data_IF_778848290036
#
_entry.id   IF_778848290036
#
_cell.length_a   1.000
_cell.length_b   1.000
_cell.length_c   1.000
_cell.angle_alpha   90.00
_cell.angle_beta   90.00
_cell.angle_gamma   90.00
#
_symmetry.space_group_name_H-M   'P 1'
#
loop_
_entity.id
_entity.type
_entity.pdbx_description
1 polymer ?
#
# COMPACT_ATOMS: atom_id res chain seq x y z
N UNK A 1 1.81 18.81 6.85
CA UNK A 1 3.36 18.00 6.40
C UNK A 1 3.56 18.12 4.65
N UNK A 2 4.38 18.31 4.09
CA UNK A 2 4.96 18.44 2.69
C UNK A 2 4.90 17.04 2.29
N UNK A 3 5.01 16.92 1.60
CA UNK A 3 5.53 15.40 0.23
C UNK A 3 6.67 15.55 -0.02
N UNK A 4 7.34 14.43 -0.18
CA UNK A 4 8.61 14.06 -0.51
C UNK A 4 8.84 13.78 -2.24
N UNK A 5 9.58 14.66 -2.51
CA UNK A 5 9.78 14.85 -4.30
C UNK A 5 11.27 13.93 -4.35
N UNK A 6 10.67 13.07 -4.81
CA UNK A 6 12.51 12.16 -5.58
C UNK A 6 12.78 12.76 -6.61
N UNK A 7 14.09 13.23 -6.58
CA UNK A 7 14.69 13.77 -7.78
C UNK A 7 15.58 12.74 -8.69
N UNK A 8 15.58 12.76 -10.20
CA UNK A 8 16.18 12.13 -10.90
C UNK A 8 16.17 10.85 -11.41
N UNK A 9 14.91 10.02 -11.51
CA UNK A 9 14.34 8.85 -11.97
C UNK A 9 15.47 8.24 -13.76
N UNK A 10 15.40 9.38 -14.22
CA UNK A 10 15.78 9.46 -15.48
C UNK A 10 16.57 10.54 -15.73
N UNK A 11 17.47 11.42 -16.20
CA UNK A 11 18.36 12.74 -16.36
C UNK A 11 17.54 13.11 -17.82
N UNK A 12 16.85 12.28 -18.46
CA UNK A 12 16.18 13.36 -19.81
C UNK A 12 14.57 13.14 -19.77
N UNK A 13 14.19 12.49 -18.28
CA UNK A 13 12.54 12.89 -18.20
C UNK A 13 12.39 12.88 -17.10
N UNK A 14 12.24 14.25 -16.39
CA UNK A 14 11.92 14.65 -15.08
C UNK A 14 10.45 14.86 -14.88
N UNK A 15 9.83 13.27 -14.70
CA UNK A 15 8.56 13.56 -14.17
C UNK A 15 8.75 13.74 -12.67
N UNK A 16 7.90 14.56 -12.09
CA UNK A 16 7.80 14.97 -10.55
C UNK A 16 7.52 13.88 -9.89
N UNK A 17 7.78 12.99 -9.57
CA UNK A 17 7.78 11.36 -8.70
C UNK A 17 7.63 11.93 -7.07
N UNK A 18 6.13 11.93 -6.68
CA UNK A 18 5.82 12.45 -5.06
C UNK A 18 5.19 11.43 -4.39
N UNK A 19 6.13 11.23 -3.44
CA UNK A 19 5.43 10.50 -2.28
C UNK A 19 4.83 11.15 -1.18
N UNK A 20 3.48 10.50 -1.06
CA UNK A 20 2.63 11.31 0.18
C UNK A 20 2.95 11.04 1.54
N UNK A 21 2.55 11.75 2.29
CA UNK A 21 2.57 11.22 3.50
C UNK A 21 1.52 10.48 3.78
N UNK A 22 1.51 9.68 5.27
CA UNK A 22 0.53 8.57 5.69
C UNK A 22 -0.48 9.64 6.08
N UNK A 23 -0.20 11.02 6.61
CA UNK A 23 -2.12 11.36 6.85
C UNK A 23 -2.46 12.25 5.40
N UNK A 24 -1.67 12.51 4.98
CA UNK A 24 -2.73 12.89 3.11
C UNK A 24 -2.94 11.57 2.81
N UNK A 25 -2.78 10.45 2.42
CA UNK A 25 -3.39 9.43 1.95
C UNK A 25 -4.55 9.21 2.95
N UNK A 26 -4.63 9.12 4.10
CA UNK A 26 -5.56 8.99 5.00
C UNK A 26 -6.83 10.12 5.02
N UNK A 27 -6.77 10.89 4.67
CA UNK A 27 -7.54 12.09 4.50
C UNK A 27 -7.97 12.04 3.24
N UNK A 28 -7.04 11.62 2.10
CA UNK A 28 -8.29 11.53 0.71
C UNK A 28 -8.50 10.10 1.36
N UNK A 29 -8.59 8.88 2.28
CA UNK A 29 -9.25 7.73 1.91
C UNK A 29 -10.92 8.05 2.69
N UNK A 30 -10.75 9.23 3.57
CA UNK A 30 -12.01 9.96 4.62
C UNK A 30 -12.58 10.60 3.48
N UNK A 31 -12.50 10.97 2.55
CA UNK A 31 -13.30 11.31 1.37
C UNK A 31 -13.72 10.63 0.37
N UNK A 32 -12.91 9.62 -0.17
CA UNK A 32 -13.69 8.64 -0.80
C UNK A 32 -14.29 7.59 -0.34
N UNK A 33 -14.95 7.39 1.15
CA UNK A 33 -15.63 6.88 1.57
C UNK A 33 -16.91 7.77 1.57
N UNK A 34 -16.84 8.80 1.32
CA UNK A 34 -17.96 9.73 1.87
C UNK A 34 -18.57 9.78 -0.06
N UNK A 35 -18.28 9.39 -1.05
CA UNK A 35 -18.47 8.76 -2.75
C UNK A 35 -19.12 7.98 -2.58
N UNK A 36 -19.40 7.60 -3.52
CA UNK A 36 -20.10 6.27 -4.68
C UNK A 36 -18.83 5.57 -4.35
N UNK A 37 -18.53 5.07 -3.42
CA UNK A 37 -16.87 4.32 -4.01
C UNK A 37 -16.80 2.99 -3.49
N UNK A 38 -16.12 1.94 -4.01
CA UNK A 38 -15.89 0.79 -3.31
C UNK A 38 -15.32 0.75 -2.34
N UNK A 39 -14.56 1.43 -1.41
CA UNK A 39 -13.97 1.64 0.17
C UNK A 39 -14.87 1.82 0.78
N UNK A 40 -14.87 1.03 1.94
CA UNK A 40 -15.80 0.78 2.98
C UNK A 40 -15.43 1.17 4.03
N UNK A 41 -14.01 0.68 4.28
CA UNK A 41 -13.53 1.04 5.48
C UNK A 41 -11.70 0.95 5.05
N UNK A 42 -10.80 1.84 6.31
CA UNK A 42 -9.57 1.58 6.04
C UNK A 42 -9.02 1.98 7.82
N UNK A 43 -7.71 1.68 7.96
CA UNK A 43 -7.27 1.53 9.22
C UNK A 43 -5.68 0.96 9.37
N UNK A 44 -4.60 1.81 10.21
CA UNK A 44 -3.89 1.51 10.20
C UNK A 44 -3.51 0.11 10.71
N UNK A 45 -2.51 -0.76 10.48
CA UNK A 45 -1.65 -1.43 11.01
C UNK A 45 -0.23 -1.61 11.90
N UNK A 46 -0.09 -1.22 12.41
CA UNK A 46 1.24 -0.93 13.05
C UNK A 46 1.77 -2.16 13.42
N UNK A 47 3.58 -2.42 13.26
CA UNK A 47 4.26 -3.76 13.25
C UNK A 47 3.59 -4.50 12.56
N UNK A 48 3.36 -4.75 10.82
CA UNK A 48 2.01 -5.25 10.81
C UNK A 48 2.89 -6.39 10.31
N UNK A 49 1.97 -7.75 10.85
CA UNK A 49 2.59 -9.26 10.40
C UNK A 49 1.33 -9.94 9.71
N UNK A 50 1.70 -11.31 9.28
CA UNK A 50 0.88 -12.05 8.75
C UNK A 50 0.09 -12.66 9.86
N UNK A 51 0.53 -12.63 11.22
CA UNK A 51 -0.25 -13.59 12.53
C UNK A 51 -1.56 -12.10 12.21
N UNK A 52 -0.93 -10.73 12.90
CA UNK A 52 -1.51 -9.73 12.83
C UNK A 52 -2.96 -9.87 11.89
N UNK A 53 -2.89 -9.86 10.58
CA UNK A 53 -3.19 -9.79 9.56
C UNK A 53 -4.52 -10.59 9.73
N UNK A 54 -3.97 -12.20 9.88
CA UNK A 54 -5.17 -12.92 10.07
C UNK A 54 -6.05 -12.76 11.39
N UNK A 55 -5.58 -12.24 12.35
CA UNK A 55 -6.61 -11.91 13.64
C UNK A 55 -7.25 -10.70 13.56
N UNK A 56 -6.77 -10.08 12.55
CA UNK A 56 -7.85 -8.99 12.21
C UNK A 56 -9.18 -9.19 11.29
N UNK A 57 -8.84 -10.59 10.52
CA UNK A 57 -9.91 -11.19 9.58
C UNK A 57 -11.01 -12.05 10.14
N UNK A 58 -12.48 -11.03 10.28
CA UNK A 58 -13.48 -11.71 9.74
C UNK A 58 -14.62 -11.43 10.00
N UNK A 59 -15.21 -10.36 8.50
CA UNK A 59 -16.88 -9.87 8.74
C UNK A 59 -17.23 -10.14 7.82
N UNK A 60 -18.51 -10.78 7.27
CA UNK A 60 -19.06 -11.00 6.04
C UNK A 60 -18.37 -11.20 4.40
N UNK A 61 -17.66 -12.72 4.08
CA UNK A 61 -16.99 -12.86 2.62
C UNK A 61 -16.16 -12.35 2.20
N UNK A 62 -15.49 -10.84 3.07
CA UNK A 62 -14.84 -10.46 2.50
C UNK A 62 -13.29 -10.83 2.50
N UNK A 63 -12.77 -11.70 1.60
CA UNK A 63 -11.24 -12.29 2.04
C UNK A 63 -10.59 -11.52 1.20
N UNK A 64 -9.88 -10.84 0.50
CA UNK A 64 -8.97 -9.92 -0.28
C UNK A 64 -9.25 -8.54 0.21
N UNK A 65 -8.33 -7.88 0.52
CA UNK A 65 -8.34 -6.14 0.61
C UNK A 65 -6.76 -5.59 0.34
N UNK A 66 -7.01 -4.41 -0.28
CA UNK A 66 -5.38 -3.57 -0.83
C UNK A 66 -4.89 -2.98 -0.24
N UNK A 67 -3.71 -2.82 0.06
CA UNK A 67 -2.99 -1.84 1.20
C UNK A 67 -2.10 -1.35 1.07
N UNK A 68 -1.64 -0.32 1.55
CA UNK A 68 -0.37 0.53 1.24
C UNK A 68 0.77 0.57 2.50
N UNK A 69 2.10 0.37 1.68
CA UNK A 69 2.98 0.09 2.45
C UNK A 69 4.11 1.27 2.33
N UNK A 70 4.33 1.74 3.81
CA UNK A 70 5.83 3.14 4.32
C UNK A 70 6.86 2.62 4.00
N UNK A 71 7.57 3.71 3.29
CA UNK A 71 8.87 4.03 3.45
C UNK A 71 9.12 4.80 4.78
N UNK A 72 9.97 4.57 5.80
CA UNK A 72 10.53 5.70 7.00
C UNK A 72 11.59 6.63 5.91
N UNK A 73 11.38 8.03 6.47
CA UNK A 73 12.00 9.05 5.78
C UNK A 73 12.23 9.91 7.14
N UNK A 74 12.98 10.01 7.69
CA UNK A 74 13.58 10.63 9.60
C UNK A 74 12.56 10.33 10.45
N UNK A 75 11.77 9.26 10.27
CA UNK A 75 10.68 9.17 11.38
C UNK A 75 9.34 9.30 10.61
N UNK A 76 9.23 9.51 9.50
CA UNK A 76 7.71 10.28 8.74
C UNK A 76 7.54 8.94 8.01
N UNK A 77 6.54 8.84 7.87
CA UNK A 77 5.97 7.52 6.99
C UNK A 77 5.65 7.94 6.02
N UNK A 78 5.75 7.99 4.52
CA UNK A 78 5.41 7.51 3.02
C UNK A 78 4.92 6.32 2.21
N UNK A 79 3.90 6.67 1.42
CA UNK A 79 3.52 5.65 1.16
C UNK A 79 4.50 5.27 -0.29
N UNK A 80 4.78 3.98 -0.22
CA UNK A 80 5.76 3.92 -1.27
C UNK A 80 5.26 2.09 -2.34
N UNK A 81 4.35 1.43 -1.85
CA UNK A 81 3.29 0.28 -2.72
C UNK A 81 2.26 -0.08 -2.10
N UNK A 82 1.23 0.23 -3.64
CA UNK A 82 0.23 -0.49 -3.17
C UNK A 82 0.34 -1.82 -3.64
N UNK A 83 -0.49 -2.44 -2.75
CA UNK A 83 -0.56 -4.03 -3.19
C UNK A 83 -1.86 -4.55 -2.65
N UNK A 84 -2.60 -5.92 -3.11
CA UNK A 84 -3.51 -6.83 -3.00
C UNK A 84 -3.09 -7.88 -2.10
N UNK A 85 -3.74 -8.42 -0.71
CA UNK A 85 -3.54 -9.52 -0.09
C UNK A 85 -4.80 -10.39 0.24
N UNK A 86 -4.75 -11.65 0.78
CA UNK A 86 -6.04 -11.68 1.74
C UNK A 86 -5.78 -12.24 3.47
N UNK A 87 -6.64 -12.16 3.38
CA UNK A 87 -6.57 -12.58 5.50
C UNK A 87 -6.70 -13.81 5.72
N UNK A 88 -6.25 -15.06 4.50
CA UNK A 88 -6.15 -16.09 5.22
C UNK A 88 -4.76 -16.00 5.13
N UNK A 89 -3.96 -16.27 3.54
CA UNK A 89 -2.17 -16.21 3.59
C UNK A 89 -2.03 -15.31 2.78
N UNK A 90 -1.54 -13.87 3.87
CA UNK A 90 -1.51 -12.68 3.55
C UNK A 90 0.10 -12.69 3.04
N UNK A 91 -0.01 -12.50 1.82
CA UNK A 91 1.47 -12.12 1.03
C UNK A 91 1.72 -10.39 1.86
N UNK A 92 2.90 -10.68 2.59
CA UNK A 92 3.31 -9.28 3.21
C UNK A 92 5.02 -9.47 3.60
N UNK A 93 5.53 -9.11 2.94
CA UNK A 93 7.13 -9.15 3.20
C UNK A 93 7.60 -7.68 2.86
N UNK A 94 8.80 -7.35 4.28
CA UNK A 94 9.05 -6.14 4.54
C UNK A 94 11.00 -6.29 4.69
N UNK A 95 11.37 -7.68 3.71
CA UNK A 95 12.75 -7.70 3.37
C UNK A 95 13.23 -6.59 2.91
N UNK A 96 14.00 -6.21 2.54
CA UNK A 96 15.14 -5.69 1.82
C UNK A 96 15.55 -6.50 0.37
N UNK A 97 16.39 -7.74 0.99
CA UNK A 97 17.18 -8.24 0.74
C UNK A 97 16.47 -9.62 0.43
N UNK A 98 15.95 -10.30 -0.93
CA UNK A 98 15.65 -11.24 -0.96
C UNK A 98 16.33 -12.11 -1.90
N UNK A 99 17.40 -12.55 -1.42
CA UNK A 99 18.65 -13.44 -2.13
C UNK A 99 19.22 -12.77 -2.78
N UNK A 100 19.90 -13.39 -3.85
CA UNK A 100 20.32 -12.20 -5.51
C UNK A 100 19.71 -11.65 -6.10
N UNK A 101 17.60 -11.76 -6.02
CA UNK A 101 16.96 -11.09 -6.82
C UNK A 101 16.23 -10.01 -6.19
N UNK A 102 16.94 -8.69 -6.50
CA UNK A 102 16.54 -7.38 -6.39
C UNK A 102 14.94 -7.57 -7.21
N UNK A 103 14.09 -7.97 -6.98
CA UNK A 103 12.46 -8.37 -7.92
C UNK A 103 11.80 -7.35 -8.22
N UNK A 104 11.09 -6.50 -6.83
CA UNK A 104 10.77 -5.50 -7.12
C UNK A 104 11.34 -3.94 -7.45
N UNK A 105 10.89 -3.37 -7.86
CA UNK A 105 11.17 -1.85 -7.97
C UNK A 105 11.61 -0.67 -6.66
N UNK A 106 10.37 -1.17 -5.90
CA UNK A 106 10.59 -0.58 -4.65
C UNK A 106 11.88 -0.88 -3.74
N UNK A 107 12.32 -1.90 -3.37
CA UNK A 107 13.63 -3.18 -3.25
C UNK A 107 14.57 -2.46 -3.35
N UNK A 108 14.78 -2.25 -4.98
CA UNK A 108 16.13 -1.62 -5.32
C UNK A 108 15.79 -0.11 -5.53
N UNK A 109 14.76 0.72 -4.88
CA UNK A 109 14.98 2.47 -4.66
C UNK A 109 15.42 2.10 -3.26
N UNK A 110 14.69 1.53 -2.38
CA UNK A 110 15.51 1.54 -0.51
C UNK A 110 16.93 1.16 -1.25
N UNK A 111 17.15 0.45 -1.68
CA UNK A 111 18.25 -0.04 -1.50
C UNK A 111 19.38 0.98 -2.13
N UNK A 112 19.24 1.34 -3.23
CA UNK A 112 19.71 2.44 -3.83
C UNK A 112 19.60 4.13 -2.74
N UNK A 113 18.80 4.19 -2.00
CA UNK A 113 18.61 5.17 -1.32
C UNK A 113 18.87 5.60 -0.15
N UNK A 114 19.53 4.05 0.51
CA UNK A 114 19.48 4.11 1.89
C UNK A 114 18.28 4.07 2.73
N UNK A 115 17.45 3.91 2.53
CA UNK A 115 16.15 3.80 3.16
C UNK A 115 15.33 2.85 3.35
N UNK A 116 14.68 2.56 4.34
CA UNK A 116 13.91 1.08 5.00
C UNK A 116 12.07 1.08 5.05
N UNK A 117 12.08 0.53 4.91
CA UNK A 117 10.68 -0.15 5.44
C UNK A 117 10.03 0.44 6.37
N UNK A 118 8.95 1.07 6.86
CA UNK A 118 8.37 1.27 7.55
C UNK A 118 7.60 0.26 8.25
N UNK A 119 7.31 -0.75 9.42
CA UNK A 119 6.60 -2.04 9.88
C UNK A 119 4.95 -1.48 9.81
N UNK A 120 4.91 -0.33 9.50
CA UNK A 120 2.88 -0.18 9.37
C UNK A 120 2.28 -0.26 7.94
N UNK A 121 1.50 -0.40 8.00
CA UNK A 121 0.22 -0.43 6.92
C UNK A 121 -0.80 -0.07 6.84
N UNK A 122 -1.39 0.25 5.95
CA UNK A 122 -2.76 0.95 5.58
C UNK A 122 -3.37 -0.12 4.88
N UNK A 123 -4.39 -0.88 5.40
CA UNK A 123 -5.48 -1.90 5.09
C UNK A 123 -6.74 -1.02 4.85
N UNK A 124 -7.21 -1.31 3.29
CA UNK A 124 -8.36 -0.87 2.52
C UNK A 124 -8.98 -1.95 2.36
N UNK A 125 -10.56 -1.71 2.70
CA UNK A 125 -11.47 -2.79 2.99
C UNK A 125 -12.16 -2.35 2.00
N UNK A 126 -13.05 -3.21 0.89
CA UNK A 126 -13.98 -2.88 0.31
C UNK A 126 -15.39 -3.47 0.77
N UNK A 127 -16.51 -2.45 -0.29
CA UNK A 127 -17.91 -3.34 0.28
C UNK A 127 -17.74 -4.42 0.17
N UNK A 128 -18.60 -5.28 0.99
CA UNK A 128 -18.86 -6.47 0.59
C UNK A 128 -19.25 -7.34 -0.68
N UNK A 129 -18.66 -8.11 -1.43
CA UNK A 129 -19.07 -8.87 -2.82
C UNK A 129 -19.77 -10.35 -2.78
N UNK A 130 -20.24 -10.82 -3.21
CA UNK A 130 -21.38 -11.96 -3.55
C UNK A 130 -20.11 -13.67 -3.66
N UNK A 131 -19.08 -13.07 -3.83
CA UNK A 131 -18.66 -14.71 -4.20
C UNK A 131 -16.52 -14.21 -4.18
N UNK A 132 -16.13 -15.11 -4.23
CA UNK A 132 -14.90 -15.32 -3.96
C UNK A 132 -13.75 -14.38 -5.45
N UNK A 133 -14.15 -14.56 -6.61
CA UNK A 133 -13.85 -13.79 -7.58
C UNK A 133 -14.12 -12.41 -7.80
N UNK A 134 -15.15 -11.98 -7.30
CA UNK A 134 -15.73 -10.69 -7.36
C UNK A 134 -14.92 -10.00 -6.47
N UNK A 135 -14.57 -10.75 -5.22
CA UNK A 135 -13.71 -9.93 -3.86
C UNK A 135 -12.57 -9.57 -4.00
N UNK A 136 -11.86 -10.50 -5.11
CA UNK A 136 -10.61 -10.96 -5.48
C UNK A 136 -10.43 -9.03 -6.50
N UNK A 137 -11.56 -9.61 -7.61
CA UNK A 137 -11.57 -7.92 -8.37
C UNK A 137 -11.94 -6.74 -7.91
N UNK A 138 -12.56 -6.35 -6.77
CA UNK A 138 -12.91 -5.63 -6.66
C UNK A 138 -11.28 -5.07 -5.41
N UNK A 139 -11.35 -6.14 -4.62
CA UNK A 139 -9.72 -5.69 -4.49
C UNK A 139 -8.50 -5.34 -5.10
N UNK A 140 -8.12 -5.74 -6.07
CA UNK A 140 -7.68 -5.64 -7.45
C UNK A 140 -7.63 -4.35 -8.23
N UNK A 141 -8.96 -3.65 -8.45
CA UNK A 141 -9.60 -2.43 -8.47
C UNK A 141 -8.98 -1.66 -7.26
N UNK A 142 -9.00 -1.52 -6.71
CA UNK A 142 -8.60 -0.76 -5.43
C UNK A 142 -7.52 -0.35 -5.23
N UNK A 143 -6.46 -1.57 -5.60
CA UNK A 143 -4.98 -1.80 -5.70
C UNK A 143 -4.31 -0.78 -6.68
N UNK A 144 -5.20 -1.05 -7.94
CA UNK A 144 -4.88 0.10 -9.48
C UNK A 144 -4.86 1.23 -9.08
N UNK A 145 -6.22 1.81 -8.77
CA UNK A 145 -7.04 3.17 -8.38
C UNK A 145 -5.41 3.73 -7.04
N UNK A 146 -5.51 2.80 -6.25
CA UNK A 146 -4.32 4.00 -5.14
C UNK A 146 -2.89 3.67 -5.43
N UNK A 147 -2.38 2.71 -6.47
CA UNK A 147 -1.21 3.01 -7.37
C UNK A 147 -1.33 4.32 -7.92
N UNK A 148 -2.25 4.82 -8.64
CA UNK A 148 -2.40 6.01 -9.41
C UNK A 148 -2.36 7.13 -8.57
N UNK A 149 -3.52 7.36 -7.57
CA UNK A 149 -4.14 8.65 -7.08
C UNK A 149 -2.78 8.89 -5.95
N UNK A 150 -1.88 7.71 -5.51
CA UNK A 150 -0.89 8.36 -4.17
C UNK A 150 0.61 7.66 -5.23
N UNK A 151 0.55 7.62 -6.60
CA UNK A 151 2.17 7.47 -7.30
C UNK A 151 2.92 6.05 -6.44
N UNK A 152 2.30 5.17 -6.14
CA UNK A 152 2.69 3.80 -5.47
C UNK A 152 3.50 2.59 -6.81
N UNK A 153 4.24 2.22 -6.54
CA UNK A 153 4.84 1.26 -6.95
C UNK A 153 3.67 0.39 -7.03
N UNK A 154 3.97 -1.28 -7.69
CA UNK A 154 3.76 -2.32 -7.71
C UNK A 154 4.18 -3.12 -6.84
N UNK A 155 3.34 -4.16 -5.82
CA UNK A 155 3.93 -4.64 -5.19
C UNK A 155 4.54 -6.18 -5.56
#
# INVERSE_FOLDING_TARGET
MNNYKINNINDKLKLPFELFSIDVIKSRLEELKKEDNPISNFYELDKATKKKIRENGYQDNARFFAYIKFLNVNGDKYGLVGGKTNYTSPDLDFSKNYGNSLTSFARKFLSDKDLNWDDTIIIIEHIPTNNKESDNEMALFIEFFLQREFNLFDC
#
